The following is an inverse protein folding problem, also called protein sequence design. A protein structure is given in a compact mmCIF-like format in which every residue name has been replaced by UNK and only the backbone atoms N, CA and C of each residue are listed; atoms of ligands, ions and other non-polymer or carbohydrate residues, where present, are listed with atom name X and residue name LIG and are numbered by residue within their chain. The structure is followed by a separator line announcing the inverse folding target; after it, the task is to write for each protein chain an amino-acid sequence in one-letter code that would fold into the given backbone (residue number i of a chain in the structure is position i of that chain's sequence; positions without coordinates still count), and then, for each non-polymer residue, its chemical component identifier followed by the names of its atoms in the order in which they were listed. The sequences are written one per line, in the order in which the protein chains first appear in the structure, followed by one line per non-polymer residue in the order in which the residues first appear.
data_IF_502756380530
#
_entry.id   IF_502756380530
#
_cell.length_a   1.000
_cell.length_b   1.000
_cell.length_c   1.000
_cell.angle_alpha   90.00
_cell.angle_beta   90.00
_cell.angle_gamma   90.00
#
_symmetry.space_group_name_H-M   'P 1'
#
loop_
_entity.id
_entity.type
_entity.pdbx_description
1 polymer ?
#
# COMPACT_ATOMS: atom_id res chain seq x y z
N UNK A 1 39.10 -47.31 -47.48
CA UNK A 1 38.23 -46.12 -48.47
C UNK A 1 36.81 -46.12 -48.24
N UNK A 2 36.16 -47.43 -48.16
CA UNK A 2 34.47 -46.92 -47.20
C UNK A 2 34.39 -46.28 -46.05
N UNK A 3 35.31 -46.84 -44.97
CA UNK A 3 35.37 -45.71 -43.77
C UNK A 3 35.43 -44.24 -43.64
N UNK A 4 36.20 -43.68 -44.52
CA UNK A 4 36.40 -42.12 -45.07
C UNK A 4 35.64 -41.60 -45.98
N UNK A 5 34.59 -42.51 -46.68
CA UNK A 5 33.40 -42.47 -47.49
C UNK A 5 32.06 -42.22 -46.46
N UNK A 6 31.90 -42.93 -45.37
CA UNK A 6 30.72 -42.99 -44.25
C UNK A 6 31.59 -41.76 -43.51
N UNK A 7 32.56 -41.19 -42.87
CA UNK A 7 32.72 -39.84 -42.10
C UNK A 7 32.71 -39.16 -43.15
N UNK A 8 32.79 -38.33 -44.45
CA UNK A 8 32.89 -37.59 -45.07
C UNK A 8 30.89 -37.67 -45.42
N UNK A 9 30.51 -38.68 -45.39
CA UNK A 9 28.71 -38.46 -45.81
C UNK A 9 27.89 -37.74 -44.07
N UNK A 10 28.49 -38.60 -43.40
CA UNK A 10 28.02 -38.12 -41.74
C UNK A 10 28.34 -36.34 -41.49
N UNK A 11 29.78 -36.02 -41.88
CA UNK A 11 29.74 -34.52 -41.89
C UNK A 11 29.31 -33.49 -42.89
N UNK A 12 28.64 -33.97 -43.72
CA UNK A 12 28.20 -33.58 -45.13
C UNK A 12 26.73 -33.49 -44.50
N UNK A 13 25.81 -34.41 -43.91
CA UNK A 13 24.62 -34.89 -43.29
C UNK A 13 24.83 -33.91 -42.06
N UNK A 14 25.46 -33.51 -41.29
CA UNK A 14 25.60 -32.57 -39.92
C UNK A 14 25.66 -30.88 -40.64
N UNK A 15 26.70 -30.75 -41.63
CA UNK A 15 26.55 -29.59 -42.00
C UNK A 15 25.26 -29.13 -42.35
N UNK A 16 24.22 -29.97 -43.57
CA UNK A 16 22.99 -29.89 -43.50
C UNK A 16 21.84 -29.40 -42.95
N UNK A 17 22.32 -29.85 -41.74
CA UNK A 17 21.32 -29.67 -40.69
C UNK A 17 21.05 -28.37 -40.03
N UNK A 18 22.39 -27.55 -39.96
CA UNK A 18 21.88 -26.48 -40.07
C UNK A 18 21.78 -25.34 -41.22
N UNK A 19 21.67 -25.87 -42.34
CA UNK A 19 21.09 -24.92 -43.91
C UNK A 19 19.59 -25.29 -43.81
N UNK A 20 18.95 -26.10 -42.87
CA UNK A 20 17.22 -26.02 -43.20
C UNK A 20 16.32 -24.58 -42.91
N UNK A 21 15.88 -24.41 -43.88
CA UNK A 21 14.50 -23.24 -43.62
C UNK A 21 14.59 -22.98 -41.98
N UNK A 22 13.89 -24.19 -41.45
CA UNK A 22 13.89 -23.79 -39.46
C UNK A 22 15.22 -23.03 -39.20
N UNK A 23 16.39 -23.67 -39.42
CA UNK A 23 17.37 -23.85 -38.44
C UNK A 23 17.97 -22.37 -38.70
N UNK A 24 17.71 -21.69 -40.27
CA UNK A 24 18.06 -20.28 -40.10
C UNK A 24 17.10 -19.26 -39.74
N UNK A 25 15.76 -19.40 -40.07
CA UNK A 25 15.05 -18.95 -39.20
C UNK A 25 15.61 -18.89 -37.05
N UNK A 26 15.32 -19.61 -36.99
CA UNK A 26 16.02 -19.67 -35.44
C UNK A 26 17.38 -19.46 -35.24
N UNK A 27 18.37 -19.26 -36.04
CA UNK A 27 19.48 -18.47 -36.18
C UNK A 27 19.10 -16.85 -36.21
N UNK A 28 18.11 -16.32 -37.16
CA UNK A 28 17.96 -15.16 -37.58
C UNK A 28 17.20 -14.46 -36.36
N UNK A 29 16.30 -15.18 -35.96
CA UNK A 29 15.42 -14.73 -34.44
C UNK A 29 16.14 -15.12 -33.55
N UNK A 30 17.55 -15.55 -33.09
CA UNK A 30 18.50 -14.90 -32.14
C UNK A 30 19.14 -13.98 -32.21
N UNK A 31 19.87 -13.60 -33.52
CA UNK A 31 20.15 -12.57 -33.49
C UNK A 31 19.85 -11.16 -33.60
N UNK A 32 18.39 -10.92 -33.89
CA UNK A 32 17.61 -10.31 -33.98
C UNK A 32 16.80 -9.86 -32.17
N UNK A 33 17.09 -10.94 -31.58
CA UNK A 33 17.10 -10.65 -29.91
C UNK A 33 17.49 -9.78 -29.20
N UNK A 34 18.54 -9.87 -29.71
CA UNK A 34 20.18 -9.22 -29.67
C UNK A 34 20.25 -7.81 -30.10
N UNK A 35 19.49 -7.83 -31.03
CA UNK A 35 19.32 -6.32 -31.43
C UNK A 35 18.06 -5.12 -31.37
N UNK A 36 17.06 -5.81 -30.73
CA UNK A 36 15.69 -5.55 -30.00
C UNK A 36 16.11 -5.13 -28.33
N UNK A 37 17.01 -5.81 -27.37
CA UNK A 37 17.06 -5.25 -26.32
C UNK A 37 18.47 -4.18 -26.19
N UNK A 38 18.66 -3.28 -26.95
CA UNK A 38 19.48 -2.10 -26.90
C UNK A 38 18.59 -0.80 -26.97
N UNK A 39 18.39 -0.46 -25.44
CA UNK A 39 18.75 1.12 -25.72
C UNK A 39 18.92 1.61 -26.48
N UNK A 40 19.22 1.90 -27.76
CA UNK A 40 19.84 2.28 -28.81
C UNK A 40 20.54 3.74 -28.12
N UNK A 41 21.64 3.15 -27.98
CA UNK A 41 22.58 4.32 -27.64
C UNK A 41 23.26 5.15 -28.43
N UNK A 42 23.52 4.63 -29.62
CA UNK A 42 23.65 5.68 -31.35
C UNK A 42 24.10 6.90 -31.25
N UNK A 43 22.96 7.77 -30.59
CA UNK A 43 23.12 8.86 -30.65
C UNK A 43 23.88 9.97 -28.95
N UNK A 44 24.07 9.12 -28.09
CA UNK A 44 25.00 9.29 -27.18
C UNK A 44 26.46 9.36 -27.32
N UNK A 45 26.66 10.14 -27.16
CA UNK A 45 28.43 10.47 -27.53
C UNK A 45 28.99 9.20 -25.72
N UNK A 46 29.75 8.50 -26.05
CA UNK A 46 30.14 7.42 -25.09
C UNK A 46 31.36 8.47 -24.11
N UNK A 47 31.90 9.37 -24.87
CA UNK A 47 33.16 10.00 -24.45
C UNK A 47 32.86 11.78 -23.99
N UNK A 48 31.79 11.88 -24.03
CA UNK A 48 31.04 13.33 -23.49
C UNK A 48 31.27 13.22 -22.38
N UNK A 49 31.92 13.83 -21.49
CA UNK A 49 31.88 14.53 -20.27
C UNK A 49 30.58 15.08 -19.63
N UNK A 50 29.72 14.68 -18.32
CA UNK A 50 28.80 15.79 -18.31
C UNK A 50 29.08 17.53 -18.13
N UNK A 51 28.76 18.06 -18.41
CA UNK A 51 29.02 19.99 -17.88
C UNK A 51 29.03 20.38 -16.39
N UNK A 52 29.87 21.34 -16.33
CA UNK A 52 29.99 21.95 -15.08
C UNK A 52 28.53 21.97 -14.27
N UNK A 53 27.75 22.82 -15.21
CA UNK A 53 26.26 22.79 -15.10
C UNK A 53 25.29 21.91 -14.93
N UNK A 54 25.29 20.93 -15.72
CA UNK A 54 24.75 19.56 -15.46
C UNK A 54 24.70 18.97 -13.72
N UNK A 55 26.39 18.69 -13.52
CA UNK A 55 26.90 18.67 -12.52
C UNK A 55 26.54 19.34 -11.40
N UNK A 56 26.38 20.48 -11.70
CA UNK A 56 25.88 21.80 -10.18
C UNK A 56 24.51 21.51 -10.44
N UNK A 57 23.61 20.96 -10.95
CA UNK A 57 22.14 20.98 -10.89
C UNK A 57 21.97 19.19 -10.26
N UNK A 58 22.61 18.46 -10.75
CA UNK A 58 22.36 17.44 -10.27
C UNK A 58 22.62 17.47 -8.73
N UNK A 59 24.21 18.18 -8.41
CA UNK A 59 24.89 18.09 -7.03
C UNK A 59 23.02 18.76 -6.04
N UNK A 60 23.04 20.47 -6.67
CA UNK A 60 21.73 21.01 -5.78
C UNK A 60 20.66 20.22 -6.22
N UNK A 61 20.12 19.34 -6.64
CA UNK A 61 19.19 18.44 -6.54
C UNK A 61 19.42 17.34 -5.60
N UNK A 62 20.33 16.41 -5.11
CA UNK A 62 20.74 15.19 -3.93
C UNK A 62 20.78 15.96 -2.61
N UNK A 63 21.30 17.40 -2.73
CA UNK A 63 21.29 18.28 -1.61
C UNK A 63 19.76 18.92 -1.13
N UNK A 64 19.78 19.45 -2.17
CA UNK A 64 18.16 19.31 -1.47
C UNK A 64 16.83 18.15 -1.16
N UNK A 65 17.38 16.85 -1.84
CA UNK A 65 16.73 15.69 -1.55
C UNK A 65 16.73 15.42 -0.23
N UNK A 66 18.71 15.44 0.23
CA UNK A 66 19.39 15.19 1.46
C UNK A 66 18.59 16.19 2.61
N UNK A 67 18.25 17.22 2.37
CA UNK A 67 18.20 18.49 3.43
C UNK A 67 16.37 17.64 3.81
N UNK A 68 15.72 17.30 2.75
CA UNK A 68 14.46 17.10 2.98
C UNK A 68 14.03 15.85 3.30
N UNK A 69 14.95 15.02 3.61
CA UNK A 69 14.96 13.75 4.11
C UNK A 69 15.83 13.19 5.14
N UNK A 70 16.23 14.63 6.16
CA UNK A 70 17.52 14.61 6.70
C UNK A 70 18.60 13.47 7.31
N UNK A 71 18.86 13.00 5.95
CA UNK A 71 19.69 11.59 5.47
C UNK A 71 21.16 11.89 6.24
N UNK A 72 21.45 13.34 6.62
CA UNK A 72 22.81 13.44 7.72
C UNK A 72 22.93 13.37 9.01
N UNK A 73 21.72 13.49 9.36
CA UNK A 73 21.23 13.30 10.79
C UNK A 73 20.17 12.37 11.51
N UNK A 74 20.68 10.86 12.05
CA UNK A 74 19.31 10.15 11.72
C UNK A 74 18.64 10.65 13.46
N UNK A 75 19.05 11.88 13.76
CA UNK A 75 18.16 12.33 15.07
C UNK A 75 17.65 13.71 14.82
N UNK A 76 18.05 14.14 14.09
CA UNK A 76 17.47 15.47 13.48
C UNK A 76 15.69 15.59 13.06
N UNK A 77 14.63 15.92 13.77
CA UNK A 77 13.88 16.05 13.27
C UNK A 77 13.88 17.49 12.64
N UNK A 78 13.87 17.85 11.04
CA UNK A 78 13.65 18.92 10.56
C UNK A 78 12.79 19.91 10.93
N UNK A 79 13.15 21.25 11.55
CA UNK A 79 12.73 22.05 12.06
C UNK A 79 13.09 23.21 10.88
N UNK A 80 12.75 23.86 10.31
CA UNK A 80 12.96 25.41 9.16
C UNK A 80 12.78 24.98 7.90
N UNK A 81 11.68 24.66 6.90
CA UNK A 81 11.46 25.83 6.08
C UNK A 81 9.42 25.50 6.39
N UNK A 82 9.64 27.16 5.89
CA UNK A 82 8.35 28.18 5.89
C UNK A 82 7.61 27.69 4.91
N UNK A 83 6.92 26.36 5.14
CA UNK A 83 5.76 26.24 4.58
C UNK A 83 5.11 25.82 5.94
N UNK A 84 4.30 25.97 6.90
CA UNK A 84 3.01 25.48 7.75
C UNK A 84 2.39 24.19 7.15
N UNK A 85 3.15 23.49 6.44
CA UNK A 85 2.44 22.18 5.84
C UNK A 85 2.08 21.40 7.61
N UNK A 86 1.09 22.08 7.87
CA UNK A 86 0.37 21.02 9.29
C UNK A 86 0.72 19.61 9.54
N UNK A 87 1.12 18.93 9.80
CA UNK A 87 1.72 17.61 9.44
C UNK A 87 0.11 16.67 9.81
N UNK A 88 0.15 15.68 8.95
CA UNK A 88 -1.38 15.24 9.73
C UNK A 88 -1.99 14.92 11.25
N UNK A 89 -0.62 14.87 12.08
CA UNK A 89 -1.07 14.91 13.25
C UNK A 89 -1.46 16.15 13.95
N UNK A 90 -0.58 17.68 13.12
CA UNK A 90 -1.14 18.63 13.61
C UNK A 90 -2.33 19.25 13.15
N UNK A 91 -2.61 18.96 12.27
CA UNK A 91 -4.46 19.05 11.82
C UNK A 91 -5.11 18.32 12.75
N UNK A 92 -4.73 16.74 13.12
CA UNK A 92 -5.65 16.09 14.17
C UNK A 92 -5.78 16.52 15.13
N UNK A 93 -4.32 16.99 15.81
CA UNK A 93 -4.46 17.56 17.28
C UNK A 93 -5.65 19.01 17.25
N UNK A 94 -5.04 19.94 15.99
CA UNK A 94 -6.02 21.19 15.71
C UNK A 94 -7.66 20.86 16.13
N UNK A 95 -8.05 19.94 15.53
CA UNK A 95 -9.52 19.42 15.19
C UNK A 95 -10.01 18.92 16.72
N UNK A 96 -8.89 17.82 17.03
CA UNK A 96 -9.71 17.23 18.35
C UNK A 96 -9.99 18.70 19.52
N UNK A 97 -8.85 19.61 19.33
CA UNK A 97 -8.90 20.75 20.38
C UNK A 97 -10.28 21.31 19.88
N UNK A 98 -10.62 21.88 18.51
CA UNK A 98 -11.66 22.50 18.18
C UNK A 98 -12.84 22.02 18.54
N UNK A 99 -12.93 20.59 18.78
CA UNK A 99 -14.02 19.68 19.09
C UNK A 99 -14.15 19.83 20.24
N UNK A 100 -13.31 20.16 21.27
CA UNK A 100 -13.88 20.01 22.70
C UNK A 100 -13.76 21.70 23.14
N UNK A 101 -13.36 21.97 22.53
CA UNK A 101 -13.52 23.72 22.58
C UNK A 101 -15.21 23.68 22.38
N UNK A 102 -15.56 23.29 21.36
CA UNK A 102 -17.16 23.32 21.17
C UNK A 102 -18.12 22.65 21.80
N UNK A 103 -17.63 21.45 22.53
CA UNK A 103 -18.30 20.86 23.49
C UNK A 103 -18.52 21.40 24.76
N UNK A 104 -17.88 22.43 24.99
CA UNK A 104 -17.55 23.00 26.83
C UNK A 104 -17.72 24.41 26.35
N UNK A 105 -17.90 24.77 25.52
CA UNK A 105 -18.11 26.41 25.66
C UNK A 105 -19.42 26.85 24.34
N UNK A 106 -19.46 25.91 23.15
CA UNK A 106 -21.12 26.03 22.73
C UNK A 106 -22.29 25.77 23.38
N UNK A 107 -22.75 26.33 23.99
CA UNK A 107 -24.16 25.93 25.13
C UNK A 107 -24.82 25.20 24.33
N UNK A 108 -25.29 24.99 23.09
CA UNK A 108 -26.21 24.23 22.71
C UNK A 108 -25.66 22.63 22.24
N UNK A 109 -24.46 22.57 21.80
CA UNK A 109 -23.76 21.38 21.26
C UNK A 109 -22.84 20.68 22.52
N UNK A 110 -23.43 21.74 23.84
CA UNK A 110 -22.55 20.92 25.24
C UNK A 110 -23.95 20.38 26.07
N UNK A 111 -25.09 20.67 25.48
CA UNK A 111 -26.10 20.33 26.12
C UNK A 111 -27.00 18.89 25.18
N UNK A 112 -26.75 19.23 24.03
CA UNK A 112 -27.21 17.94 22.97
C UNK A 112 -26.24 16.82 23.71
N UNK A 113 -24.79 17.17 23.75
CA UNK A 113 -23.99 15.82 24.03
C UNK A 113 -24.51 15.61 25.20
N UNK A 114 -24.71 16.07 26.30
CA UNK A 114 -25.07 16.17 27.89
C UNK A 114 -26.16 15.08 27.64
N UNK A 115 -27.09 15.40 26.79
CA UNK A 115 -28.62 14.73 27.25
C UNK A 115 -27.88 13.24 26.38
N UNK A 116 -27.03 13.48 25.22
CA UNK A 116 -27.06 12.10 24.28
C UNK A 116 -26.74 11.33 25.36
N UNK A 117 -25.39 11.55 26.30
CA UNK A 117 -24.27 10.71 27.07
C UNK A 117 -24.93 10.09 28.22
N UNK A 118 -26.21 10.72 28.86
CA UNK A 118 -26.93 10.62 29.95
C UNK A 118 -28.01 9.16 29.65
N UNK A 119 -27.10 8.47 30.79
CA UNK A 119 -27.93 6.71 30.41
C UNK A 119 -29.68 7.23 31.26
N UNK A 120 -30.55 6.45 30.17
CA UNK A 120 -32.04 6.47 30.70
C UNK A 120 -31.87 5.81 32.02
N UNK A 121 -32.59 6.39 32.80
CA UNK A 121 -33.03 5.51 34.11
C UNK A 121 -33.75 4.66 33.95
N UNK A 122 -33.45 3.30 34.25
CA UNK A 122 -34.56 2.12 34.23
C UNK A 122 -35.36 2.46 35.84
N UNK A 123 -36.93 2.71 34.81
CA UNK A 123 -38.00 2.61 35.86
C UNK A 123 -37.90 0.81 36.94
N UNK A 124 -37.66 1.82 38.22
CA UNK A 124 -37.98 0.76 39.32
C UNK A 124 -39.46 -0.14 39.15
N UNK A 125 -40.08 -1.39 38.67
CA UNK A 125 -40.95 -1.93 39.21
C UNK A 125 -41.28 -1.77 40.34
N UNK A 126 -42.03 -1.45 40.92
CA UNK A 126 -42.62 -1.67 42.52
C UNK A 126 -43.87 -2.47 42.48
N UNK A 127 -43.88 -3.55 41.56
CA UNK A 127 -44.80 -5.02 41.44
C UNK A 127 -44.44 -5.56 42.48
N UNK A 128 -45.18 -5.42 43.64
CA UNK A 128 -45.41 -7.12 44.44
C UNK A 128 -46.42 -7.53 44.58
N UNK A 129 -46.90 -7.72 43.59
CA UNK A 129 -48.27 -8.84 43.59
C UNK A 129 -47.65 -10.28 42.62
N UNK A 130 -47.22 -11.23 43.64
CA UNK A 130 -46.69 -12.29 43.27
C UNK A 130 -47.85 -13.00 43.30
N UNK A 131 -48.78 -13.64 42.46
CA UNK A 131 -50.26 -14.54 42.93
C UNK A 131 -50.12 -15.95 43.24
N UNK A 132 -50.65 -16.15 44.44
CA UNK A 132 -50.86 -17.45 45.29
C UNK A 132 -51.27 -18.77 44.77
N UNK A 133 -50.51 -19.55 44.40
CA UNK A 133 -50.85 -20.74 43.86
C UNK A 133 -51.76 -22.15 44.32
N UNK A 134 -52.13 -21.48 45.44
CA UNK A 134 -52.93 -22.88 46.13
C UNK A 134 -54.60 -22.49 45.82
N UNK A 135 -54.99 -23.44 45.36
CA UNK A 135 -56.31 -23.31 44.79
C UNK A 135 -57.17 -24.55 46.30
N UNK A 136 -57.88 -24.78 46.85
CA UNK A 136 -58.26 -25.57 47.60
C UNK A 136 -59.33 -26.02 47.12
N UNK A 137 -59.06 -27.72 47.23
CA UNK A 137 -59.82 -28.60 46.56
C UNK A 137 -61.14 -28.98 47.49
N UNK A 138 -62.18 -28.72 47.01
CA UNK A 138 -63.07 -28.88 47.91
C UNK A 138 -63.49 -30.15 47.28
N UNK A 139 -63.23 -31.29 48.29
CA UNK A 139 -63.57 -32.72 48.14
C UNK A 139 -65.07 -32.97 49.04
N UNK A 140 -66.19 -33.15 48.32
CA UNK A 140 -67.06 -33.37 48.90
C UNK A 140 -68.32 -33.08 48.19
N UNK A 141 -69.29 -33.60 47.81
CA UNK A 141 -69.67 -35.17 47.57
C UNK A 141 -70.76 -35.34 46.55
N UNK A 142 -70.16 -36.65 45.40
CA UNK A 142 -70.87 -37.00 44.74
C UNK A 142 -70.99 -38.30 45.13
N UNK A 143 -72.14 -38.95 45.92
CA UNK A 143 -72.56 -41.00 46.24
C UNK A 143 -73.79 -40.28 46.61
N UNK A 144 -75.25 -41.44 46.04
CA UNK A 144 -76.16 -41.40 45.75
C UNK A 144 -77.30 -41.10 46.76
#
# INVERSE_FOLDING_TARGET
DELQAQKAAIQRETDLADESPEAQAIQEAKSEVDSNNKTSTTHIDSEKEPSAEEIAIAQTAVKAEARNHDLANPSASGEDTKSKSETETEKLAAAAKAKKDRINNNNEVASNTKNLMQEEAIKASNNSDVPNLVTNLNQSQASD
#
